data_IF_644789056555
#
_entry.id   IF_644789056555
#
_cell.length_a   1.000
_cell.length_b   1.000
_cell.length_c   1.000
_cell.angle_alpha   90.00
_cell.angle_beta   90.00
_cell.angle_gamma   90.00
#
_symmetry.space_group_name_H-M   'P 1'
#
loop_
_entity.id
_entity.type
_entity.pdbx_description
1 polymer ?
#
# COMPACT_ATOMS: atom_id res chain seq x y z
N UNK A 1 0.10 -18.61 7.47
CA UNK A 1 0.55 -18.65 5.74
C UNK A 1 0.19 -16.74 5.88
N UNK A 2 0.87 -16.09 5.42
CA UNK A 2 0.79 -14.81 5.44
C UNK A 2 -0.05 -14.13 4.06
N UNK A 3 -1.11 -13.90 4.26
CA UNK A 3 -1.27 -13.30 2.60
C UNK A 3 -1.37 -11.75 2.49
N UNK A 4 -1.72 -11.11 3.31
CA UNK A 4 -1.09 -9.74 2.39
C UNK A 4 -0.41 -9.28 3.68
N UNK A 5 0.97 -7.91 3.64
CA UNK A 5 1.40 -7.26 4.67
C UNK A 5 0.67 -5.75 4.44
N UNK A 6 0.04 -5.46 5.66
CA UNK A 6 -0.41 -3.57 5.51
C UNK A 6 0.83 -2.68 5.93
N UNK A 7 0.96 -1.59 5.45
CA UNK A 7 1.62 -0.52 5.70
C UNK A 7 0.51 0.66 5.76
N UNK A 8 0.29 0.68 6.81
CA UNK A 8 -1.00 2.20 7.32
C UNK A 8 0.50 3.42 7.70
N UNK A 9 0.59 4.07 6.57
CA UNK A 9 1.21 5.21 7.09
C UNK A 9 0.11 6.51 7.28
N UNK A 10 0.61 7.56 8.30
CA UNK A 10 -0.53 8.48 8.39
C UNK A 10 -0.23 9.75 7.45
N UNK A 11 -1.18 9.94 6.42
CA UNK A 11 -0.98 11.00 5.25
C UNK A 11 -1.55 12.10 6.01
N UNK A 12 -1.97 12.20 7.23
CA UNK A 12 -2.97 13.67 7.95
C UNK A 12 -2.53 14.80 8.69
N UNK A 13 -1.04 14.04 9.70
CA UNK A 13 -0.27 15.21 10.03
C UNK A 13 1.77 15.84 9.54
N UNK A 14 1.74 16.80 9.45
CA UNK A 14 3.11 17.35 9.16
C UNK A 14 3.99 17.79 9.75
N UNK A 15 4.22 16.76 11.30
CA UNK A 15 5.02 16.84 12.46
C UNK A 15 6.43 16.02 11.60
N UNK A 16 7.23 17.09 12.15
CA UNK A 16 8.73 16.31 11.89
C UNK A 16 9.79 15.46 12.14
N UNK A 17 8.77 15.11 13.72
CA UNK A 17 9.05 13.62 13.95
C UNK A 17 8.49 12.23 13.05
N UNK A 18 7.43 12.88 12.31
CA UNK A 18 7.00 11.57 11.42
C UNK A 18 8.09 11.29 10.11
N UNK A 19 9.03 12.18 9.97
CA UNK A 19 9.93 12.32 8.78
C UNK A 19 11.12 10.93 9.07
N UNK A 20 11.69 10.65 10.32
CA UNK A 20 12.39 9.85 10.95
C UNK A 20 11.40 8.29 10.67
N UNK A 21 10.58 8.56 10.94
CA UNK A 21 9.33 7.33 10.84
C UNK A 21 8.63 6.77 9.89
N UNK A 22 8.84 7.54 8.52
CA UNK A 22 8.85 7.63 7.46
C UNK A 22 10.22 6.83 6.97
N UNK A 23 10.75 7.45 7.03
CA UNK A 23 12.01 6.74 6.84
C UNK A 23 12.75 5.15 7.17
N UNK A 24 12.48 4.98 8.62
CA UNK A 24 12.15 3.76 8.80
C UNK A 24 10.78 2.90 8.76
N UNK A 25 10.02 3.34 7.86
CA UNK A 25 8.62 2.62 7.52
C UNK A 25 9.33 2.28 5.64
N UNK A 26 10.07 3.07 5.40
CA UNK A 26 10.89 2.83 3.90
C UNK A 26 11.62 1.68 4.16
N UNK A 27 12.40 2.07 4.89
CA UNK A 27 13.74 0.35 5.61
C UNK A 27 12.90 -0.96 5.66
N UNK A 28 11.85 -0.84 6.60
CA UNK A 28 10.64 -1.83 6.56
C UNK A 28 9.99 -2.21 5.33
N UNK A 29 9.70 -1.81 5.02
CA UNK A 29 9.25 -2.40 3.55
C UNK A 29 9.92 -2.84 2.81
N UNK A 30 11.18 -2.45 2.64
CA UNK A 30 12.14 -2.59 1.72
C UNK A 30 12.51 -3.84 2.37
N UNK A 31 13.05 -4.33 3.92
CA UNK A 31 13.31 -5.26 4.12
C UNK A 31 12.32 -6.28 4.50
N UNK A 32 11.21 -6.37 4.55
CA UNK A 32 10.27 -7.31 4.81
C UNK A 32 9.43 -8.21 3.30
N UNK A 33 10.07 -6.57 2.15
CA UNK A 33 9.59 -7.03 0.62
C UNK A 33 10.54 -7.79 -0.05
N UNK A 34 11.71 -8.62 0.52
CA UNK A 34 12.53 -9.12 0.55
C UNK A 34 13.01 -10.47 1.25
N UNK A 35 12.10 -10.93 2.38
CA UNK A 35 11.85 -11.93 3.31
C UNK A 35 11.05 -12.73 2.49
N UNK A 36 11.86 -14.25 2.37
CA UNK A 36 11.24 -15.70 1.60
C UNK A 36 9.88 -15.99 2.08
N UNK A 37 9.31 -15.92 3.46
CA UNK A 37 8.33 -16.26 4.12
C UNK A 37 7.35 -15.45 3.44
N UNK A 38 7.62 -14.43 2.72
CA UNK A 38 6.37 -13.23 2.10
C UNK A 38 6.37 -12.40 0.66
N UNK A 39 7.36 -13.87 0.34
CA UNK A 39 7.12 -14.28 -1.23
C UNK A 39 6.18 -13.93 -1.94
N UNK A 40 4.97 -14.61 -1.49
CA UNK A 40 4.12 -15.14 -2.28
C UNK A 40 2.59 -14.07 -1.27
N UNK A 41 2.93 -13.23 -0.29
CA UNK A 41 2.38 -12.07 0.23
C UNK A 41 1.71 -10.86 -0.96
N UNK A 42 0.70 -10.06 -0.89
CA UNK A 42 0.58 -8.73 -1.55
C UNK A 42 1.23 -8.17 -0.29
N UNK A 43 1.87 -6.75 -0.60
CA UNK A 43 2.23 -5.82 -0.19
C UNK A 43 1.46 -4.81 -0.95
N UNK A 44 0.98 -4.07 0.54
CA UNK A 44 -0.46 -2.85 0.65
C UNK A 44 0.23 -1.32 1.69
N UNK A 45 0.72 -0.66 0.63
CA UNK A 45 0.54 0.79 1.41
C UNK A 45 -0.19 1.45 1.45
N UNK A 46 -1.12 1.58 2.60
CA UNK A 46 -2.11 2.61 2.81
C UNK A 46 -1.65 3.47 3.42
N UNK A 47 -1.67 4.81 2.58
CA UNK A 47 -1.89 6.18 3.11
C UNK A 47 -3.13 6.87 3.36
N UNK A 48 -3.52 6.69 5.30
CA UNK A 48 -4.49 7.21 5.97
C UNK A 48 -4.73 8.60 5.60
N UNK A 49 -5.39 8.63 5.12
CA UNK A 49 -6.30 10.47 4.35
C UNK A 49 -7.15 10.88 5.52
N UNK A 50 -7.20 12.15 5.63
CA UNK A 50 -8.64 12.24 6.30
C UNK A 50 -9.51 12.78 5.02
N UNK A 51 -9.49 12.47 4.04
CA UNK A 51 -10.65 12.77 2.94
C UNK A 51 -11.43 11.79 3.00
N UNK A 52 -13.18 12.34 3.27
CA UNK A 52 -13.69 11.03 3.30
C UNK A 52 -14.09 10.28 1.95
N UNK A 53 -14.44 9.27 2.37
CA UNK A 53 -14.90 8.23 0.64
C UNK A 53 -15.96 8.71 0.18
N UNK A 54 -15.21 9.03 -1.13
CA UNK A 54 -16.76 9.80 -2.42
C UNK A 54 -16.51 10.91 -2.01
N UNK A 55 -15.04 11.62 -1.66
CA UNK A 55 -15.45 13.21 -1.92
C UNK A 55 -14.41 13.25 -2.94
N UNK A 56 -14.85 13.71 -4.23
CA UNK A 56 -14.43 14.01 -5.74
C UNK A 56 -13.12 15.37 -5.74
N UNK A 57 -13.62 15.99 -4.37
CA UNK A 57 -12.56 17.07 -4.43
C UNK A 57 -11.57 16.69 -3.35
N UNK A 58 -10.73 16.01 -3.65
CA UNK A 58 -9.03 15.94 -3.24
C UNK A 58 -8.96 17.10 -3.34
N UNK A 59 -8.47 18.36 -2.59
CA UNK A 59 -7.66 19.43 -2.77
C UNK A 59 -6.24 19.40 -3.32
N UNK A 60 -5.78 20.12 -4.20
CA UNK A 60 -5.05 19.81 -5.20
C UNK A 60 -3.77 19.86 -3.66
N UNK A 61 -3.32 20.25 -2.86
CA UNK A 61 -2.46 20.42 -1.89
C UNK A 61 -2.44 18.80 -1.07
N UNK A 62 -3.26 17.94 -1.09
CA UNK A 62 -3.58 17.06 -0.31
C UNK A 62 -3.09 16.04 -1.64
N UNK A 63 -3.23 16.10 -2.70
CA UNK A 63 -2.80 15.18 -3.88
C UNK A 63 -1.27 15.25 -4.09
N UNK A 64 -1.03 16.58 -3.73
CA UNK A 64 0.65 16.89 -3.63
C UNK A 64 1.49 16.45 -2.62
N UNK A 65 0.71 16.53 -1.30
CA UNK A 65 1.12 15.96 0.12
C UNK A 65 1.35 14.27 -0.19
N UNK A 66 0.34 13.44 -0.90
CA UNK A 66 0.32 12.12 -0.66
C UNK A 66 1.64 11.96 -1.34
N UNK A 67 1.80 12.92 -2.79
CA UNK A 67 2.87 12.10 -3.62
C UNK A 67 3.96 12.17 -2.72
N UNK A 68 4.56 13.29 -2.28
CA UNK A 68 5.34 13.06 -1.57
C UNK A 68 5.50 12.36 -0.78
N UNK A 69 4.57 11.94 0.25
CA UNK A 69 4.58 10.59 0.91
C UNK A 69 5.46 9.79 0.21
N UNK A 70 4.26 9.47 -1.06
CA UNK A 70 4.81 7.60 -1.56
C UNK A 70 6.09 8.09 -2.65
N UNK A 71 6.69 9.17 -2.70
CA UNK A 71 8.12 9.00 -3.18
C UNK A 71 9.29 9.15 -2.05
N UNK A 72 8.47 9.42 -0.86
CA UNK A 72 9.73 9.56 0.62
C UNK A 72 9.79 8.18 1.00
N UNK A 73 8.68 7.20 1.22
CA UNK A 73 8.12 5.81 1.10
C UNK A 73 8.74 4.98 0.00
N UNK A 74 9.55 5.48 -0.64
CA UNK A 74 9.93 4.62 -2.32
C UNK A 74 9.42 3.64 -2.92
N UNK A 75 7.61 3.59 -2.80
CA UNK A 75 6.98 3.55 -3.34
C UNK A 75 6.81 3.34 -5.17
N UNK A 76 7.38 4.75 -5.89
CA UNK A 76 7.75 4.30 -7.39
C UNK A 76 8.79 3.59 -7.68
N UNK A 77 9.92 3.18 -7.27
CA UNK A 77 10.48 2.63 -7.27
C UNK A 77 10.72 1.30 -7.08
N UNK A 78 9.52 0.93 -5.55
CA UNK A 78 9.47 -0.38 -5.56
C UNK A 78 8.13 -1.05 -6.70
N UNK A 79 7.32 0.32 -7.38
CA UNK A 79 6.64 -0.82 -8.47
C UNK A 79 7.26 -0.45 -9.78
N UNK A 80 8.38 -0.39 -10.16
CA UNK A 80 9.35 -0.36 -10.82
C UNK A 80 10.19 -1.87 -10.89
N UNK A 81 10.78 -2.70 -9.30
CA UNK A 81 11.10 -3.54 -9.49
C UNK A 81 10.49 -4.70 -9.93
N UNK A 82 10.95 -5.59 -10.66
CA UNK A 82 10.09 -6.81 -11.46
C UNK A 82 9.48 -7.79 -10.58
N UNK A 83 10.32 -7.74 -9.43
CA UNK A 83 9.63 -8.96 -8.10
C UNK A 83 8.80 -8.24 -7.34
N UNK A 84 8.50 -7.08 -7.20
CA UNK A 84 7.68 -6.58 -6.68
C UNK A 84 6.28 -5.69 -7.17
N UNK A 85 6.51 -5.59 -8.39
CA UNK A 85 5.45 -4.85 -9.08
C UNK A 85 3.70 -4.93 -9.13
N UNK A 86 4.19 -6.78 -9.54
CA UNK A 86 3.00 -7.39 -9.62
C UNK A 86 2.12 -7.47 -7.73
N UNK A 87 2.85 -7.62 -7.51
CA UNK A 87 2.26 -7.74 -5.58
C UNK A 87 1.99 -6.94 -4.57
N UNK A 88 2.85 -5.30 -5.12
CA UNK A 88 2.90 -4.13 -4.14
C UNK A 88 1.15 -3.51 -4.75
N UNK A 89 0.72 -3.20 -3.96
CA UNK A 89 -0.87 -2.58 -3.96
C UNK A 89 -0.57 -0.85 -3.53
N UNK A 90 -1.02 0.60 -3.85
CA UNK A 90 -1.12 1.08 -3.34
C UNK A 90 -2.43 1.82 -2.97
N UNK A 91 -3.15 2.46 -1.71
CA UNK A 91 -4.31 3.00 -1.58
C UNK A 91 -4.61 4.20 -0.81
N UNK A 92 -4.85 5.18 -0.94
CA UNK A 92 -5.41 6.39 0.11
C UNK A 92 -6.60 5.93 0.58
N UNK A 93 -6.72 5.82 1.78
CA UNK A 93 -8.38 5.57 2.28
C UNK A 93 -8.59 6.34 3.95
N UNK A 94 -9.02 7.24 4.64
CA UNK A 94 -9.42 6.96 5.69
C UNK A 94 -9.61 6.43 6.20
N UNK A 95 -9.48 5.33 7.15
CA UNK A 95 -8.88 4.31 7.72
C UNK A 95 -10.18 4.30 9.50
N UNK A 96 -10.16 6.13 9.37
CA UNK A 96 -11.46 6.08 10.40
C UNK A 96 -12.54 5.92 10.56
N UNK A 97 -13.10 6.14 9.07
CA UNK A 97 -14.09 5.99 8.35
C UNK A 97 -14.77 4.60 7.86
N UNK A 98 -13.63 3.80 7.28
CA UNK A 98 -13.71 2.60 6.43
C UNK A 98 -14.31 1.79 7.25
N UNK A 99 -15.50 1.36 6.24
CA UNK A 99 -16.39 -0.16 6.73
C UNK A 99 -16.08 -1.28 5.84
N UNK A 100 -16.61 -2.39 6.73
CA UNK A 100 -16.51 -3.74 5.71
C UNK A 100 -17.07 -3.43 4.58
N UNK A 101 -18.69 -2.79 4.30
CA UNK A 101 -19.22 -2.83 2.95
C UNK A 101 -18.48 -1.48 2.20
N UNK A 102 -17.37 -0.91 2.34
CA UNK A 102 -16.88 -0.01 1.38
C UNK A 102 -16.42 -0.40 0.35
N UNK A 103 -16.72 0.61 -0.74
CA UNK A 103 -16.44 -0.05 -1.95
C UNK A 103 -14.72 -0.37 -2.36
N UNK A 104 -14.53 0.54 -1.36
CA UNK A 104 -12.82 0.60 -1.88
C UNK A 104 -12.14 0.23 -0.91
N UNK A 105 -12.55 -0.75 0.27
CA UNK A 105 -12.36 -1.89 0.81
C UNK A 105 -12.21 -3.08 -0.05
N UNK A 106 -13.80 -3.40 -0.56
CA UNK A 106 -13.99 -4.78 -1.48
C UNK A 106 -12.88 -4.81 -2.68
N UNK A 107 -13.13 -3.43 -3.02
CA UNK A 107 -12.06 -4.13 -4.42
C UNK A 107 -10.49 -3.77 -3.95
N UNK A 108 -9.88 -3.65 -2.95
CA UNK A 108 -8.72 -3.84 -2.24
C UNK A 108 -8.36 -5.32 -1.91
N UNK A 109 -9.10 -6.02 -1.07
CA UNK A 109 -9.85 -7.04 -0.87
C UNK A 109 -9.94 -8.41 -2.11
N UNK A 110 -10.60 -8.12 -3.00
CA UNK A 110 -10.82 -8.45 -4.54
C UNK A 110 -8.90 -8.89 -5.49
N UNK A 111 -8.28 -7.83 -5.02
CA UNK A 111 -7.17 -7.20 -5.96
C UNK A 111 -5.94 -8.58 -5.33
N UNK A 112 -5.62 -8.10 -4.08
CA UNK A 112 -5.34 -8.90 -2.46
C UNK A 112 -5.53 -10.36 -3.33
N UNK A 113 -6.64 -11.05 -3.56
CA UNK A 113 -6.94 -12.69 -3.55
C UNK A 113 -6.64 -12.99 -5.29
N UNK A 114 -6.30 -11.81 -6.22
CA UNK A 114 -5.91 -12.27 -7.64
C UNK A 114 -4.96 -12.21 -7.07
N UNK A 115 -3.55 -11.14 -6.57
CA UNK A 115 -2.51 -11.76 -6.42
C UNK A 115 -1.95 -13.00 -5.56
N UNK A 116 -2.94 -13.20 -4.57
CA UNK A 116 -2.61 -14.60 -4.50
C UNK A 116 -2.74 -15.92 -4.75
N UNK A 117 -4.08 -15.54 -5.95
CA UNK A 117 -4.16 -16.63 -6.77
C UNK A 117 -3.15 -16.73 -8.07
N UNK A 118 -2.48 -15.42 -8.47
CA UNK A 118 -1.38 -15.74 -9.12
C UNK A 118 -0.09 -15.72 -8.75
N UNK A 119 0.16 -15.76 -7.70
CA UNK A 119 1.32 -16.17 -7.10
C UNK A 119 1.81 -17.13 -5.98
N UNK A 120 0.50 -17.99 -5.54
CA UNK A 120 0.13 -18.77 -4.67
C UNK A 120 0.03 -20.35 -5.03
N UNK A 121 0.09 -20.88 -4.16
CA UNK A 121 0.11 -22.64 -4.21
C UNK A 121 -0.70 -22.89 -5.32
N UNK A 122 -0.76 -22.99 -6.56
CA UNK A 122 -1.92 -23.63 -7.73
C UNK A 122 -1.68 -22.83 -8.70
N UNK A 123 -0.82 -21.91 -9.38
CA UNK A 123 -0.73 -20.91 -10.15
C UNK A 123 -0.01 -21.79 -11.12
N UNK A 124 -0.61 -21.81 -12.32
CA UNK A 124 0.18 -21.74 -13.54
C UNK A 124 1.09 -21.01 -14.66
N UNK A 125 1.92 -21.43 -14.22
CA UNK A 125 3.33 -20.50 -14.47
C UNK A 125 3.28 -21.02 -16.09
N UNK A 126 2.52 -20.67 -16.87
CA UNK A 126 3.21 -20.40 -18.25
C UNK A 126 4.17 -19.80 -18.43
N UNK A 127 5.91 -20.52 -18.89
CA UNK A 127 7.18 -20.30 -19.07
C UNK A 127 7.21 -19.53 -20.59
#
# INVERSE_FOLDING_TARGET
RITAVFFVVDAFSTNRERMDRIAAARQQIRFLLNEDELRIAAFVLVLNSATPEGADAKEQEDEEFEKALEEMLGAPEIEQEKPHKNRFLKVSINCAEITRESPVWEKLLREIAKIHKAIGEGSIIDD
#
